data_IF_255514818214
#
_entry.id   IF_255514818214
#
_cell.length_a   1.000
_cell.length_b   1.000
_cell.length_c   1.000
_cell.angle_alpha   90.00
_cell.angle_beta   90.00
_cell.angle_gamma   90.00
#
_symmetry.space_group_name_H-M   'P 1'
#
loop_
_entity.id
_entity.type
_entity.pdbx_description
1 polymer ?
#
# COMPACT_ATOMS: atom_id res chain seq x y z
N UNK A 1 48.81 26.33 22.47
CA UNK A 1 48.38 26.61 21.11
C UNK A 1 48.02 25.53 20.49
N UNK A 2 48.82 23.90 20.74
CA UNK A 2 49.04 22.54 20.30
C UNK A 2 47.71 22.34 20.47
N UNK A 3 46.95 21.71 21.63
CA UNK A 3 45.92 21.22 22.12
C UNK A 3 44.49 21.36 21.90
N UNK A 4 44.43 23.03 21.33
CA UNK A 4 43.53 23.17 20.10
C UNK A 4 42.99 22.68 19.44
N UNK A 5 44.15 22.70 18.62
CA UNK A 5 44.54 21.74 16.88
C UNK A 5 44.00 20.67 16.95
N UNK A 6 44.51 19.98 17.66
CA UNK A 6 43.71 18.63 17.77
C UNK A 6 42.30 18.56 18.14
N UNK A 7 41.90 19.33 19.30
CA UNK A 7 40.14 19.19 19.59
C UNK A 7 39.49 19.56 18.26
N UNK A 8 40.01 20.70 17.38
CA UNK A 8 39.48 21.12 16.02
C UNK A 8 39.25 19.88 14.83
N UNK A 9 40.72 19.21 14.98
CA UNK A 9 40.39 18.59 14.01
C UNK A 9 39.83 17.24 14.27
N UNK A 10 39.87 16.73 16.02
CA UNK A 10 38.60 15.02 15.73
C UNK A 10 37.31 15.68 15.43
N UNK A 11 36.69 17.23 16.00
CA UNK A 11 35.36 18.10 15.77
C UNK A 11 34.89 17.35 14.12
N UNK A 12 36.39 18.15 13.34
CA UNK A 12 36.05 18.23 11.87
C UNK A 12 35.68 16.93 10.95
N UNK A 13 36.60 15.78 11.69
CA UNK A 13 36.40 14.26 11.60
C UNK A 13 35.16 13.88 12.24
N UNK A 14 34.80 14.06 13.00
CA UNK A 14 32.95 14.09 13.49
C UNK A 14 32.06 14.22 12.49
N UNK A 15 32.05 15.80 12.45
CA UNK A 15 31.51 16.45 11.64
C UNK A 15 30.72 15.53 10.12
N UNK A 16 32.16 15.16 9.59
CA UNK A 16 32.21 14.16 8.58
C UNK A 16 31.97 13.21 8.21
N UNK A 17 32.14 12.13 9.54
CA UNK A 17 31.23 10.68 9.57
C UNK A 17 29.94 11.23 9.96
N UNK A 18 29.48 12.04 10.67
CA UNK A 18 27.72 12.15 11.15
C UNK A 18 27.30 12.54 9.72
N UNK A 19 27.59 13.38 8.60
CA UNK A 19 26.88 13.66 7.40
C UNK A 19 27.22 12.38 6.18
N UNK A 20 28.35 11.37 6.46
CA UNK A 20 28.00 10.37 5.98
C UNK A 20 27.30 9.46 6.51
N UNK A 21 26.97 9.47 7.53
CA UNK A 21 25.84 8.50 7.82
C UNK A 21 24.46 8.62 7.61
N UNK A 22 24.36 9.99 7.50
CA UNK A 22 23.03 10.50 7.23
C UNK A 22 22.72 10.22 5.54
N UNK A 23 23.66 10.54 4.75
CA UNK A 23 23.80 9.61 3.37
C UNK A 23 23.47 8.35 3.20
N UNK A 24 23.50 7.80 3.67
CA UNK A 24 23.56 6.26 3.42
C UNK A 24 22.24 6.39 3.48
N UNK A 25 21.60 6.14 4.90
CA UNK A 25 20.09 6.31 5.54
C UNK A 25 18.86 6.16 4.03
N UNK A 26 19.35 8.11 3.48
CA UNK A 26 18.60 8.41 2.07
C UNK A 26 18.38 7.59 1.00
N UNK A 27 18.67 6.29 0.83
CA UNK A 27 19.20 5.68 -0.01
C UNK A 27 18.08 4.52 -0.13
N UNK A 28 17.62 3.90 1.46
CA UNK A 28 16.64 2.73 1.39
C UNK A 28 15.78 3.00 1.47
N UNK A 29 14.67 4.72 0.97
CA UNK A 29 13.36 4.93 1.49
C UNK A 29 12.46 4.45 -0.35
N UNK A 30 13.21 4.11 -0.97
CA UNK A 30 12.43 4.60 -2.32
C UNK A 30 11.24 2.87 -2.85
N UNK A 31 11.70 2.24 -2.61
CA UNK A 31 10.83 0.65 -2.61
C UNK A 31 9.91 0.90 -2.38
N UNK A 32 9.39 1.47 -0.85
CA UNK A 32 8.26 1.67 -0.77
C UNK A 32 7.24 2.92 -1.23
N UNK A 33 7.82 3.64 -1.52
CA UNK A 33 7.21 4.82 -2.06
C UNK A 33 6.61 4.68 -3.24
N UNK A 34 7.04 3.98 -4.55
CA UNK A 34 7.01 3.05 -5.75
C UNK A 34 5.83 2.16 -5.09
N UNK A 35 5.53 1.49 -4.28
CA UNK A 35 4.53 0.27 -4.03
C UNK A 35 3.19 1.37 -3.76
N UNK A 36 3.57 2.05 -2.74
CA UNK A 36 2.01 2.80 -2.71
C UNK A 36 1.32 3.84 -3.68
N UNK A 37 2.98 4.26 -4.27
CA UNK A 37 1.48 4.68 -5.50
C UNK A 37 1.19 4.27 -6.76
N UNK A 38 1.72 2.77 -6.78
CA UNK A 38 1.09 1.52 -8.29
C UNK A 38 -0.08 1.42 -7.53
N UNK A 39 -0.97 1.94 -5.83
CA UNK A 39 -1.72 1.29 -5.00
C UNK A 39 -2.77 2.22 -5.52
N UNK A 40 -2.28 3.46 -5.09
CA UNK A 40 -3.22 5.22 -5.62
C UNK A 40 -3.76 4.88 -6.84
N UNK A 41 -2.29 4.47 -8.11
CA UNK A 41 -2.93 4.57 -9.28
C UNK A 41 -4.00 3.66 -9.54
N UNK A 42 -3.67 2.23 -9.33
CA UNK A 42 -4.34 1.36 -9.35
C UNK A 42 -6.42 1.96 -8.77
N UNK A 43 -6.20 2.47 -7.59
CA UNK A 43 -7.68 2.87 -7.17
C UNK A 43 -8.36 3.66 -8.20
N UNK A 44 -7.26 5.22 -8.42
CA UNK A 44 -8.02 5.83 -9.12
C UNK A 44 -8.68 5.49 -10.47
N UNK A 45 -7.83 4.77 -11.02
CA UNK A 45 -8.33 3.96 -12.19
C UNK A 45 -9.65 3.04 -12.18
N UNK A 46 -9.81 2.03 -10.69
CA UNK A 46 -10.95 1.36 -10.28
C UNK A 46 -12.11 2.65 -10.11
N UNK A 47 -11.89 3.90 -9.20
CA UNK A 47 -13.27 4.68 -9.01
C UNK A 47 -13.59 5.21 -10.66
N UNK A 48 -12.26 5.42 -11.61
CA UNK A 48 -12.94 6.42 -12.87
C UNK A 48 -13.95 5.22 -13.65
N UNK A 49 -13.50 4.47 -13.58
CA UNK A 49 -14.22 3.18 -14.58
C UNK A 49 -15.54 3.04 -13.96
N UNK A 50 -15.57 2.99 -12.27
CA UNK A 50 -16.82 2.90 -11.83
C UNK A 50 -17.97 3.62 -11.70
N UNK A 51 -17.31 4.92 -11.86
CA UNK A 51 -18.11 6.03 -12.20
C UNK A 51 -18.60 6.43 -13.34
N UNK A 52 -17.83 6.27 -13.91
CA UNK A 52 -18.42 6.53 -15.89
C UNK A 52 -19.01 5.31 -16.09
N UNK A 53 -19.21 4.11 -15.54
CA UNK A 53 -20.49 3.20 -15.44
C UNK A 53 -21.52 3.12 -15.07
N UNK A 54 -21.50 4.03 -13.63
CA UNK A 54 -22.37 4.15 -12.48
C UNK A 54 -23.20 5.40 -13.43
N UNK A 55 -22.77 5.95 -14.14
CA UNK A 55 -23.27 7.22 -14.57
C UNK A 55 -23.72 7.41 -15.91
N UNK A 56 -22.75 6.54 -16.90
CA UNK A 56 -23.05 6.16 -18.66
C UNK A 56 -24.25 5.62 -19.36
N UNK A 57 -24.23 4.50 -18.15
CA UNK A 57 -24.85 2.88 -18.33
C UNK A 57 -25.95 3.25 -18.82
N UNK A 58 -26.88 2.38 -19.92
CA UNK A 58 -27.97 2.44 -20.75
C UNK A 58 -29.37 2.64 -19.58
N UNK A 59 -29.15 1.51 -18.10
CA UNK A 59 -29.52 0.86 -17.18
C UNK A 59 -29.45 1.63 -16.10
N UNK A 60 -30.21 1.86 -15.66
CA UNK A 60 -29.70 2.21 -13.91
C UNK A 60 -29.53 1.40 -13.25
N UNK A 61 -28.16 1.48 -12.85
CA UNK A 61 -27.48 0.49 -11.90
C UNK A 61 -26.81 0.55 -10.60
N UNK A 62 -27.69 -0.07 -9.83
CA UNK A 62 -27.60 -0.57 -8.43
C UNK A 62 -25.65 -0.38 -7.79
N UNK A 63 -25.46 0.46 -7.24
CA UNK A 63 -24.25 0.62 -6.99
C UNK A 63 -23.42 -0.36 -5.98
N UNK A 64 -24.14 -0.43 -4.88
CA UNK A 64 -24.03 -2.45 -4.34
C UNK A 64 -23.54 -3.39 -5.07
N UNK A 65 -24.39 -3.66 -5.63
CA UNK A 65 -24.34 -4.98 -6.75
C UNK A 65 -22.72 -4.88 -7.99
N UNK A 66 -22.79 -3.45 -8.09
CA UNK A 66 -21.77 -3.42 -8.81
C UNK A 66 -20.09 -3.22 -8.16
N UNK A 67 -20.51 -2.63 -6.94
CA UNK A 67 -19.14 -2.36 -5.52
C UNK A 67 -18.71 -4.44 -5.73
N UNK A 68 -19.90 -4.98 -5.38
CA UNK A 68 -18.93 -6.34 -4.97
C UNK A 68 -18.96 -6.95 -6.12
N UNK A 69 -19.48 -7.08 -8.23
CA UNK A 69 -19.13 -7.32 -9.01
C UNK A 69 -17.71 -7.26 -8.62
N UNK A 70 -17.19 -5.81 -8.38
CA UNK A 70 -15.82 -5.31 -8.36
C UNK A 70 -14.99 -6.43 -7.91
N UNK A 71 -15.26 -6.55 -6.58
CA UNK A 71 -14.48 -7.61 -5.42
C UNK A 71 -14.17 -8.43 -5.98
N UNK A 72 -15.70 -9.51 -6.49
CA UNK A 72 -15.30 -10.47 -7.25
C UNK A 72 -14.49 -10.53 -8.01
N UNK A 73 -15.09 -10.03 -8.87
CA UNK A 73 -13.62 -9.67 -9.91
C UNK A 73 -12.26 -9.35 -10.05
N UNK A 74 -12.06 -8.67 -8.69
CA UNK A 74 -10.99 -8.87 -8.23
C UNK A 74 -9.86 -10.17 -7.32
N UNK A 75 -10.94 -10.80 -6.63
CA UNK A 75 -10.67 -12.02 -6.32
C UNK A 75 -10.52 -13.37 -7.02
N UNK A 76 -11.35 -13.61 -8.34
CA UNK A 76 -10.94 -14.35 -9.44
C UNK A 76 -10.14 -14.75 -9.61
N UNK A 77 -8.89 -13.71 -9.43
CA UNK A 77 -7.43 -14.57 -10.12
C UNK A 77 -6.83 -15.18 -8.79
N UNK A 78 -7.14 -14.71 -7.71
CA UNK A 78 -6.69 -15.59 -6.60
C UNK A 78 -7.07 -17.26 -6.71
N UNK A 79 -7.43 -17.69 -5.93
CA UNK A 79 -8.04 -19.17 -6.01
C UNK A 79 -9.37 -19.15 -5.46
N UNK A 80 -10.17 -20.56 -6.29
CA UNK A 80 -11.27 -20.80 -5.87
C UNK A 80 -12.36 -20.58 -3.99
N UNK A 81 -11.08 -20.58 -3.62
CA UNK A 81 -11.57 -20.28 -1.96
C UNK A 81 -11.43 -19.41 -1.20
N UNK A 82 -10.95 -17.94 -2.55
CA UNK A 82 -10.86 -16.69 -1.53
C UNK A 82 -12.42 -16.05 -2.34
N UNK A 83 -13.41 -15.85 -1.00
CA UNK A 83 -14.42 -15.39 -1.51
C UNK A 83 -14.67 -14.19 -0.56
N UNK A 84 -15.34 -12.71 -1.14
CA UNK A 84 -15.62 -11.87 0.13
C UNK A 84 -16.90 -12.66 1.10
N UNK A 85 -16.98 -12.11 1.49
CA UNK A 85 -18.24 -12.44 2.82
C UNK A 85 -18.86 -11.25 3.00
N UNK A 86 -19.85 -10.61 2.73
CA UNK A 86 -20.54 -9.44 3.34
C UNK A 86 -21.09 -9.01 4.85
N UNK A 87 -21.24 -10.44 5.33
CA UNK A 87 -21.75 -10.65 6.61
C UNK A 87 -20.74 -11.68 7.57
N UNK A 88 -20.03 -11.24 8.73
CA UNK A 88 -19.28 -11.96 9.83
C UNK A 88 -20.16 -13.12 9.88
N UNK A 89 -20.92 -13.12 10.32
CA UNK A 89 -21.93 -14.47 10.25
C UNK A 89 -21.46 -15.86 10.07
N UNK A 90 -20.95 -15.96 8.90
CA UNK A 90 -20.85 -17.25 7.91
C UNK A 90 -19.53 -18.14 8.53
N UNK A 91 -18.80 -17.15 9.80
CA UNK A 91 -17.61 -17.93 10.44
C UNK A 91 -17.94 -19.31 11.28
N UNK A 92 -19.40 -19.72 10.96
CA UNK A 92 -19.90 -20.71 11.90
C UNK A 92 -19.79 -21.97 10.74
N UNK A 93 -18.35 -22.29 10.24
CA UNK A 93 -17.80 -23.64 9.82
C UNK A 93 -17.33 -24.54 11.69
N UNK A 94 -18.72 -24.86 11.90
CA UNK A 94 -18.74 -25.82 13.02
C UNK A 94 -18.59 -27.24 12.49
N UNK A 95 -17.01 -27.35 12.59
CA UNK A 95 -16.41 -28.74 12.32
C UNK A 95 -17.22 -29.52 13.29
N UNK A 96 -18.23 -30.36 12.53
CA UNK A 96 -18.64 -31.89 13.59
C UNK A 96 -17.54 -32.59 12.95
N UNK A 97 -16.79 -32.90 13.71
CA UNK A 97 -15.82 -34.00 14.00
C UNK A 97 -16.72 -34.83 14.89
N UNK A 98 -17.17 -35.86 14.77
CA UNK A 98 -17.69 -36.67 15.05
C UNK A 98 -16.37 -38.57 15.58
#
# INVERSE_FOLDING_TARGET
MQRHKIILSWLTVFMVTFSLGWFVNSSLANDNESTYLKIDKGLFYLKEVFETVSRNYVEELDPEVLSKSAIEGMLKEFDPYTVFFEDPGSHQMRMITR
#
